data_IF_929224642636
#
_entry.id   IF_929224642636
#
_cell.length_a   1.000
_cell.length_b   1.000
_cell.length_c   1.000
_cell.angle_alpha   90.00
_cell.angle_beta   90.00
_cell.angle_gamma   90.00
#
_symmetry.space_group_name_H-M   'P 1'
#
loop_
_entity.id
_entity.type
_entity.pdbx_description
1 polymer ?
#
# COMPACT_ATOMS: atom_id res chain seq x y z
N UNK A 1 7.74 18.60 -38.47
CA UNK A 1 8.55 17.36 -38.06
C UNK A 1 9.83 17.73 -37.44
N UNK A 2 10.17 19.33 -36.93
CA UNK A 2 10.87 19.83 -36.14
C UNK A 2 10.65 20.09 -34.98
N UNK A 3 9.65 20.15 -34.75
CA UNK A 3 9.02 20.42 -33.07
C UNK A 3 8.55 19.13 -32.60
N UNK A 4 7.99 18.18 -33.48
CA UNK A 4 7.76 16.67 -33.03
C UNK A 4 8.95 16.07 -32.10
N UNK A 5 10.05 16.11 -33.03
CA UNK A 5 11.61 15.25 -32.60
C UNK A 5 11.92 16.17 -31.42
N UNK A 6 11.43 17.29 -31.30
CA UNK A 6 12.11 18.18 -29.89
C UNK A 6 11.07 17.67 -28.78
N UNK A 7 10.07 17.80 -28.74
CA UNK A 7 9.17 16.33 -27.61
C UNK A 7 9.86 15.25 -27.60
N UNK A 8 10.15 14.40 -28.07
CA UNK A 8 10.65 13.30 -28.43
C UNK A 8 12.03 13.14 -27.52
N UNK A 9 12.78 14.53 -27.90
CA UNK A 9 14.17 14.81 -27.24
C UNK A 9 13.65 15.04 -25.77
N UNK A 10 12.76 15.50 -25.45
CA UNK A 10 12.56 15.88 -23.80
C UNK A 10 11.74 14.53 -23.56
N UNK A 11 10.65 14.50 -23.63
CA UNK A 11 10.13 13.30 -23.12
C UNK A 11 11.14 11.83 -22.81
N UNK A 12 11.54 11.52 -23.55
CA UNK A 12 12.67 10.04 -23.39
C UNK A 12 13.33 10.73 -21.92
N UNK A 13 14.39 11.29 -21.38
CA UNK A 13 15.07 11.75 -20.61
C UNK A 13 14.19 12.09 -19.23
N UNK A 14 12.72 12.53 -19.41
CA UNK A 14 11.79 12.98 -18.13
C UNK A 14 11.54 11.65 -17.90
N UNK A 15 10.82 10.82 -18.72
CA UNK A 15 10.18 9.07 -18.78
C UNK A 15 11.45 8.83 -17.82
N UNK A 16 12.88 8.65 -17.99
CA UNK A 16 13.81 7.58 -17.42
C UNK A 16 14.15 8.45 -16.16
N UNK A 17 14.00 9.75 -16.16
CA UNK A 17 14.08 10.06 -14.37
C UNK A 17 13.46 9.48 -13.44
N UNK A 18 11.50 9.95 -14.12
CA UNK A 18 10.76 9.41 -13.56
C UNK A 18 10.23 7.84 -13.19
N UNK A 19 10.77 6.76 -13.99
CA UNK A 19 10.82 5.78 -14.02
C UNK A 19 11.55 5.54 -12.60
N UNK A 20 13.03 5.98 -12.66
CA UNK A 20 14.14 6.06 -11.07
C UNK A 20 13.37 6.30 -9.96
N UNK A 21 12.71 7.15 -9.95
CA UNK A 21 11.87 7.78 -8.85
C UNK A 21 10.83 6.96 -8.71
N UNK A 22 10.23 6.54 -9.54
CA UNK A 22 9.27 5.32 -9.18
C UNK A 22 9.64 4.19 -8.77
N UNK A 23 11.07 3.94 -8.99
CA UNK A 23 11.33 2.41 -8.47
C UNK A 23 11.93 2.68 -7.00
N UNK A 24 12.55 4.06 -6.73
CA UNK A 24 13.39 4.46 -5.45
C UNK A 24 12.14 4.78 -4.45
N UNK A 25 11.03 5.00 -4.82
CA UNK A 25 9.86 5.52 -3.90
C UNK A 25 8.90 4.11 -3.61
N UNK A 26 8.88 3.42 -4.73
CA UNK A 26 8.28 1.69 -4.77
C UNK A 26 9.44 0.86 -3.78
N UNK A 27 10.60 0.94 -3.57
CA UNK A 27 11.38 0.23 -1.93
C UNK A 27 11.32 0.81 -1.26
N UNK A 28 11.05 1.95 -1.16
CA UNK A 28 10.74 2.64 0.32
C UNK A 28 9.30 2.43 0.81
N UNK A 29 8.16 2.14 0.11
CA UNK A 29 7.15 1.64 0.45
C UNK A 29 7.09 0.19 0.81
N UNK A 30 7.88 -0.72 0.24
CA UNK A 30 8.28 -1.99 0.41
C UNK A 30 8.89 -1.58 1.80
N UNK A 31 10.02 -1.25 2.19
CA UNK A 31 10.61 -0.85 3.70
C UNK A 31 9.23 -0.23 4.44
N UNK A 32 8.42 0.50 4.49
CA UNK A 32 7.64 1.09 5.03
C UNK A 32 6.29 -0.27 5.69
N UNK A 33 5.87 -0.78 4.35
CA UNK A 33 5.16 -1.94 4.25
C UNK A 33 6.32 -3.32 5.45
N UNK A 34 7.30 -3.36 4.92
CA UNK A 34 8.11 -4.44 6.03
C UNK A 34 7.98 -3.95 7.25
N UNK A 35 8.13 -2.73 7.56
CA UNK A 35 8.03 -1.99 8.97
C UNK A 35 6.82 -2.18 9.65
N UNK A 36 5.93 -1.69 9.08
CA UNK A 36 4.74 -1.89 9.35
C UNK A 36 4.24 -3.57 9.84
N UNK A 37 4.80 -4.17 9.83
CA UNK A 37 4.41 -5.84 10.63
C UNK A 37 5.02 -5.71 11.96
N UNK A 38 6.35 -4.67 12.21
CA UNK A 38 7.22 -5.08 13.14
C UNK A 38 6.86 -4.33 14.41
N UNK A 39 6.02 -2.57 13.79
CA UNK A 39 6.25 -1.97 14.76
C UNK A 39 4.62 -1.82 15.22
N UNK A 40 4.19 -1.21 15.91
CA UNK A 40 2.76 -0.75 16.93
C UNK A 40 2.40 -0.17 16.13
N UNK A 41 1.15 -0.57 15.54
CA UNK A 41 0.07 -0.27 14.82
C UNK A 41 -1.26 0.45 15.37
N UNK A 42 -1.41 -0.57 16.22
CA UNK A 42 -2.84 -0.37 17.37
C UNK A 42 -2.55 -0.34 18.58
N UNK A 43 -2.85 0.54 19.39
CA UNK A 43 -2.81 0.77 20.76
C UNK A 43 -4.40 0.99 21.53
N UNK A 44 -4.43 0.41 22.51
CA UNK A 44 -5.90 0.69 23.51
C UNK A 44 -5.28 1.69 24.38
N UNK A 45 -6.48 2.46 24.13
CA UNK A 45 -6.65 3.86 24.95
C UNK A 45 -7.84 3.68 26.27
N UNK A 46 -7.23 4.36 27.35
CA UNK A 46 -8.54 4.79 28.48
C UNK A 46 -9.68 6.25 28.09
N UNK A 47 -10.67 6.43 28.28
CA UNK A 47 -11.29 7.33 28.16
C UNK A 47 -10.40 8.91 28.44
N UNK A 48 -8.92 9.01 29.21
CA UNK A 48 -8.55 10.26 29.53
C UNK A 48 -7.48 10.46 28.36
N UNK A 49 -7.64 9.48 27.29
CA UNK A 49 -6.89 9.95 25.94
C UNK A 49 -5.04 9.00 27.01
N UNK A 50 -5.12 8.10 28.00
CA UNK A 50 -3.89 7.75 28.12
C UNK A 50 -3.86 6.25 27.74
N UNK A 51 -2.53 6.17 27.17
CA UNK A 51 -2.20 4.29 26.83
C UNK A 51 -2.48 3.85 28.48
N UNK A 52 -3.40 2.37 28.01
CA UNK A 52 -3.80 1.83 28.89
C UNK A 52 -2.60 0.72 29.29
N UNK A 53 -2.50 0.45 30.44
CA UNK A 53 -0.86 0.51 31.34
C UNK A 53 -0.08 -1.37 30.35
N UNK A 54 1.12 -0.70 30.16
CA UNK A 54 2.25 -1.15 29.58
C UNK A 54 1.58 -2.71 28.83
N UNK A 55 1.77 -2.64 27.90
CA UNK A 55 1.66 -4.03 27.29
C UNK A 55 0.72 -3.92 25.95
N UNK A 56 -0.20 -3.13 25.76
CA UNK A 56 -1.35 -3.37 24.97
C UNK A 56 -1.02 -2.48 23.61
N UNK A 57 -0.21 -3.04 23.26
CA UNK A 57 0.34 -2.26 21.68
C UNK A 57 0.35 -3.39 20.81
N UNK A 58 0.08 -3.60 19.57
CA UNK A 58 -0.15 -4.67 18.38
C UNK A 58 0.39 -4.10 17.42
N UNK A 59 1.67 -5.12 16.81
CA UNK A 59 2.02 -4.56 16.07
C UNK A 59 1.40 -5.37 14.39
N UNK A 60 1.89 -4.65 13.63
CA UNK A 60 1.00 -4.74 12.33
C UNK A 60 0.67 -6.73 11.67
N UNK A 61 1.92 -7.51 12.35
CA UNK A 61 1.81 -8.37 11.79
C UNK A 61 0.58 -9.24 13.01
N UNK A 62 0.48 -8.99 13.84
CA UNK A 62 -0.89 -9.42 14.34
C UNK A 62 -2.08 -9.00 14.16
N UNK A 63 -2.45 -7.73 13.54
CA UNK A 63 -3.38 -7.29 13.09
C UNK A 63 -4.04 -7.69 11.91
N UNK A 64 -2.89 -8.66 11.07
CA UNK A 64 -3.46 -9.84 9.81
C UNK A 64 -3.49 -11.16 10.58
N UNK A 65 -2.30 -11.49 10.82
CA UNK A 65 -2.54 -12.90 11.56
C UNK A 65 -3.07 -13.44 12.86
N UNK A 66 -3.83 -12.37 14.01
CA UNK A 66 -3.66 -12.97 15.24
C UNK A 66 -5.10 -12.12 15.81
N UNK A 67 -6.14 -11.21 15.11
CA UNK A 67 -7.29 -11.62 15.04
C UNK A 67 -7.48 -11.30 16.93
N UNK A 68 -8.57 -11.07 17.68
CA UNK A 68 -8.55 -10.80 18.64
C UNK A 68 -8.51 -11.80 19.52
N UNK A 69 -8.09 -13.12 19.05
CA UNK A 69 -8.14 -14.46 19.99
C UNK A 69 -7.01 -14.81 20.67
N UNK A 70 -5.71 -14.17 19.97
CA UNK A 70 -4.69 -14.73 20.29
C UNK A 70 -4.36 -13.47 21.37
N UNK A 71 -4.14 -12.47 21.75
CA UNK A 71 -3.86 -11.43 22.50
C UNK A 71 -3.75 -11.74 24.08
N UNK A 72 -4.94 -12.03 24.47
CA UNK A 72 -5.17 -11.93 26.02
C UNK A 72 -5.61 -12.82 26.61
N UNK A 73 -5.78 -14.16 26.39
CA UNK A 73 -6.08 -15.47 26.84
C UNK A 73 -4.97 -16.28 26.86
N UNK A 74 -4.54 -16.51 28.16
CA UNK A 74 -3.79 -17.93 28.09
C UNK A 74 -4.49 -19.62 27.86
N UNK A 75 -4.43 -19.98 26.41
CA UNK A 75 -5.31 -20.86 26.05
C UNK A 75 -5.61 -20.81 25.54
N UNK A 76 -6.35 -19.97 24.33
CA UNK A 76 -7.00 -20.13 23.41
C UNK A 76 -5.88 -19.77 22.11
N UNK A 77 -5.77 -20.69 21.04
CA UNK A 77 -5.40 -20.71 19.93
C UNK A 77 -5.68 -20.18 18.62
N UNK A 78 -7.02 -20.09 18.41
CA UNK A 78 -8.03 -19.69 17.40
C UNK A 78 -7.16 -18.20 16.86
N UNK A 79 -6.65 -18.44 15.86
CA UNK A 79 -5.62 -17.40 15.06
C UNK A 79 -6.99 -16.66 14.30
N UNK A 80 -7.64 -15.58 14.87
CA UNK A 80 -8.63 -15.25 13.29
C UNK A 80 -7.70 -14.11 12.52
N UNK A 81 -7.81 -14.55 11.41
CA UNK A 81 -7.10 -14.00 9.98
C UNK A 81 -8.29 -12.59 9.58
N UNK A 82 -7.75 -11.40 9.24
CA UNK A 82 -8.19 -10.29 8.56
C UNK A 82 -7.74 -10.35 7.30
N UNK A 83 -8.64 -10.57 6.21
CA UNK A 83 -8.26 -10.74 5.03
C UNK A 83 -7.69 -9.30 4.01
N UNK A 84 -9.01 -8.20 5.00
CA UNK A 84 -8.70 -6.62 4.45
C UNK A 84 -6.88 -6.20 4.98
N UNK A 85 -6.70 -6.35 6.22
CA UNK A 85 -5.11 -6.14 6.24
C UNK A 85 -3.97 -6.85 5.48
N UNK A 86 -4.44 -8.34 5.65
CA UNK A 86 -3.69 -8.71 4.39
C UNK A 86 -3.22 -8.39 3.58
N UNK A 87 -4.51 -8.41 2.56
CA UNK A 87 -4.27 -8.04 1.24
C UNK A 87 -3.71 -6.02 1.32
N UNK A 88 -4.04 -5.29 2.12
CA UNK A 88 -3.88 -3.97 2.06
C UNK A 88 -2.37 -4.12 2.47
N UNK A 89 -1.95 -4.68 3.13
CA UNK A 89 0.10 -5.09 3.19
C UNK A 89 0.76 -5.73 2.24
N UNK A 90 0.49 -7.17 2.07
CA UNK A 90 1.28 -7.87 0.98
C UNK A 90 0.88 -7.67 -0.68
N UNK A 91 -0.65 -7.31 -0.88
CA UNK A 91 -0.56 -7.11 -2.65
C UNK A 91 0.04 -5.73 -3.05
N UNK A 92 0.33 -4.66 -2.10
CA UNK A 92 1.07 -3.54 -3.00
C UNK A 92 2.68 -3.79 -2.13
N UNK A 93 3.50 -4.35 -1.51
CA UNK A 93 4.42 -5.08 -1.25
C UNK A 93 5.09 -6.06 -2.06
N UNK A 94 4.23 -7.26 -2.58
CA UNK A 94 4.65 -7.85 -3.62
C UNK A 94 4.91 -7.02 -4.84
N UNK A 95 3.72 -6.24 -5.39
CA UNK A 95 3.51 -5.32 -6.09
C UNK A 95 4.69 -4.39 -6.81
N UNK A 96 5.09 -3.69 -5.69
CA UNK A 96 6.60 -2.94 -5.87
C UNK A 96 7.51 -3.65 -5.87
N UNK A 97 7.64 -4.97 -5.23
CA UNK A 97 8.79 -5.95 -5.89
C UNK A 97 8.61 -6.31 -7.04
N UNK A 98 7.94 -6.85 -7.76
CA UNK A 98 7.75 -7.05 -9.30
C UNK A 98 7.86 -5.85 -9.86
N UNK A 99 7.10 -5.04 -9.62
CA UNK A 99 7.29 -3.54 -10.51
C UNK A 99 9.33 -3.13 -10.48
N UNK A 100 9.80 -2.71 -9.39
CA UNK A 100 11.02 -2.45 -9.48
C UNK A 100 12.19 -3.43 -10.04
N UNK A 101 11.59 -4.68 -9.81
CA UNK A 101 12.48 -6.02 -10.98
C UNK A 101 12.18 -6.04 -12.27
N UNK A 102 11.18 -5.61 -12.52
CA UNK A 102 10.12 -5.47 -14.46
C UNK A 102 11.04 -4.19 -15.42
N UNK A 103 10.78 -3.26 -13.97
CA UNK A 103 11.48 -1.68 -14.16
C UNK A 103 12.61 -1.88 -14.48
N UNK A 104 13.62 -2.23 -13.50
CA UNK A 104 15.19 -2.69 -13.14
C UNK A 104 15.63 -3.19 -14.29
N UNK A 105 15.04 -4.07 -14.62
CA UNK A 105 15.71 -5.10 -15.67
C UNK A 105 15.42 -4.93 -17.20
N UNK A 106 14.08 -3.92 -17.29
CA UNK A 106 13.55 -3.06 -18.66
C UNK A 106 14.61 -2.23 -19.08
N UNK A 107 15.34 -1.70 -17.78
CA UNK A 107 16.36 -0.44 -18.13
C UNK A 107 17.53 -0.57 -18.56
N UNK A 108 17.76 -1.69 -18.48
CA UNK A 108 19.09 -2.60 -19.50
C UNK A 108 18.26 -3.04 -20.54
N UNK A 109 17.63 -3.74 -21.20
CA UNK A 109 16.92 -4.22 -22.00
C UNK A 109 15.60 -3.70 -22.53
N UNK A 110 16.00 -3.25 -24.19
CA UNK A 110 14.00 -2.37 -24.94
C UNK A 110 13.34 -3.19 -24.87
N UNK A 111 12.45 -3.15 -23.50
CA UNK A 111 11.18 -3.56 -23.07
C UNK A 111 9.77 -2.83 -23.67
N UNK A 112 8.90 -3.15 -23.80
CA UNK A 112 7.72 -2.40 -24.30
C UNK A 112 7.02 -1.57 -23.41
N UNK A 113 7.35 -0.31 -23.58
CA UNK A 113 6.50 0.92 -22.88
C UNK A 113 4.89 0.36 -22.29
N UNK A 114 4.07 -0.23 -23.14
CA UNK A 114 2.90 -0.75 -22.46
C UNK A 114 2.97 -1.59 -21.55
N UNK A 115 3.61 -2.99 -21.28
CA UNK A 115 3.28 -3.78 -20.46
C UNK A 115 4.50 -3.01 -19.02
N UNK A 116 5.19 -2.16 -18.98
CA UNK A 116 5.92 -1.41 -17.83
C UNK A 116 5.00 -0.37 -17.52
N UNK A 117 3.89 0.43 -18.29
CA UNK A 117 2.73 0.96 -17.79
C UNK A 117 1.54 0.93 -16.93
N UNK A 118 1.23 -1.10 -17.79
CA UNK A 118 0.24 -1.45 -17.00
C UNK A 118 0.43 -1.97 -15.53
N UNK A 119 2.07 -2.25 -15.66
CA UNK A 119 2.32 -2.78 -13.98
C UNK A 119 2.37 -1.26 -13.26
N UNK A 120 3.09 -0.10 -13.48
CA UNK A 120 2.97 0.81 -12.46
C UNK A 120 1.47 1.33 -12.57
N UNK A 121 0.43 1.28 -13.02
CA UNK A 121 -1.08 1.43 -12.86
C UNK A 121 -1.42 0.49 -11.75
N UNK A 122 -1.37 -0.64 -12.01
CA UNK A 122 -1.86 -1.84 -11.25
C UNK A 122 -0.74 -1.80 -9.96
N UNK A 123 0.50 -1.69 -9.59
CA UNK A 123 0.90 -1.50 -8.39
C UNK A 123 0.86 0.37 -7.78
N UNK A 124 -0.13 0.95 -8.96
CA UNK A 124 -0.38 2.63 -8.36
C UNK A 124 -1.30 2.14 -7.73
N UNK A 125 -2.42 1.71 -8.00
CA UNK A 125 -3.60 1.32 -7.35
C UNK A 125 -3.91 0.65 -5.81
N UNK A 126 -3.16 -0.36 -6.17
CA UNK A 126 -2.75 -1.39 -5.07
C UNK A 126 -1.92 -0.57 -3.67
N UNK A 127 -1.16 0.12 -4.04
CA UNK A 127 -0.49 1.15 -2.96
C UNK A 127 -1.54 2.21 -2.52
N UNK A 128 -2.14 2.80 -3.20
CA UNK A 128 -2.89 3.86 -2.62
C UNK A 128 -4.08 2.81 -1.93
N UNK A 129 -4.46 1.77 -2.54
CA UNK A 129 -5.98 1.18 -1.46
C UNK A 129 -5.22 0.24 -0.92
N UNK A 130 -4.15 -0.17 -0.27
CA UNK A 130 -3.25 -0.59 0.46
C UNK A 130 -2.89 0.24 1.74
N UNK A 131 -2.35 1.83 1.72
CA UNK A 131 -2.38 2.76 2.51
C UNK A 131 -3.40 3.06 3.43
N UNK A 132 -4.34 3.06 2.12
CA UNK A 132 -6.17 3.23 2.71
C UNK A 132 -6.38 2.76 4.06
N UNK A 133 -6.39 1.12 3.24
CA UNK A 133 -6.73 -0.32 4.08
C UNK A 133 -6.22 -0.10 5.38
N UNK A 134 -4.45 -0.08 5.88
CA UNK A 134 -3.35 -0.51 6.66
C UNK A 134 -3.88 1.34 7.29
N UNK A 135 -4.18 2.55 6.70
CA UNK A 135 -4.40 3.56 7.44
C UNK A 135 -5.53 3.36 8.95
N UNK A 136 -6.58 2.83 8.34
CA UNK A 136 -8.34 2.55 8.99
C UNK A 136 -7.90 0.90 9.42
N UNK A 137 -6.58 0.36 10.03
CA UNK A 137 -6.73 -0.86 10.82
C UNK A 137 -7.45 -0.87 11.83
N UNK A 138 -7.38 -0.25 12.71
CA UNK A 138 -8.57 0.04 14.11
C UNK A 138 -10.20 -0.76 13.74
N UNK A 139 -10.41 0.13 12.81
CA UNK A 139 -11.62 -0.01 12.31
C UNK A 139 -12.02 -1.50 12.01
N UNK A 140 -10.88 -2.20 11.29
CA UNK A 140 -10.93 -3.23 10.55
C UNK A 140 -10.77 -4.19 11.65
N UNK A 141 -10.06 -3.95 12.77
CA UNK A 141 -9.70 -4.37 13.78
C UNK A 141 -10.82 -5.24 14.50
N UNK A 142 -11.74 -4.40 14.93
CA UNK A 142 -12.92 -3.83 16.09
C UNK A 142 -14.15 -4.78 15.08
N UNK A 143 -14.07 -4.87 13.77
CA UNK A 143 -15.10 -5.09 13.06
C UNK A 143 -14.65 -6.69 13.11
N UNK A 144 -13.75 -6.99 12.85
CA UNK A 144 -13.57 -7.95 12.79
C UNK A 144 -13.23 -9.07 14.53
N UNK A 145 -13.50 -8.33 14.99
CA UNK A 145 -13.26 -8.47 16.36
C UNK A 145 -15.32 -8.98 17.13
N UNK A 146 -15.44 -8.27 16.31
CA UNK A 146 -17.26 -8.40 16.18
C UNK A 146 -17.75 -9.46 15.61
N UNK A 147 -17.35 -10.25 14.37
CA UNK A 147 -17.23 -11.34 13.71
C UNK A 147 -17.17 -12.66 14.44
N UNK A 148 -15.72 -12.49 15.54
CA UNK A 148 -15.68 -13.29 16.28
C UNK A 148 -16.22 -13.72 17.12
N UNK A 149 -16.88 -12.84 17.71
CA UNK A 149 -17.16 -12.64 19.51
C UNK A 149 -18.63 -13.01 19.37
N UNK A 150 -19.34 -13.32 18.42
CA UNK A 150 -20.65 -14.77 18.51
C UNK A 150 -20.15 -16.19 18.92
N UNK A 151 -18.85 -15.85 19.39
CA UNK A 151 -18.19 -17.34 19.82
C UNK A 151 -17.64 -17.67 21.21
N UNK A 152 -17.43 -16.24 21.86
CA UNK A 152 -16.42 -15.75 23.09
C UNK A 152 -16.93 -14.71 23.96
N UNK A 153 -17.87 -15.25 24.64
CA UNK A 153 -18.54 -14.49 25.77
C UNK A 153 -17.52 -13.17 26.63
N UNK A 154 -16.64 -14.07 26.81
CA UNK A 154 -15.24 -13.52 27.66
C UNK A 154 -14.85 -11.95 26.95
N UNK A 155 -14.13 -12.02 25.72
CA UNK A 155 -13.99 -11.23 25.30
C UNK A 155 -15.18 -9.61 24.15
N UNK A 156 -16.23 -10.06 24.08
CA UNK A 156 -17.14 -9.48 24.37
C UNK A 156 -17.21 -8.81 26.01
N UNK A 157 -17.28 -9.19 26.70
CA UNK A 157 -17.62 -8.47 28.10
C UNK A 157 -16.94 -7.54 28.26
N UNK A 158 -15.04 -8.51 28.50
CA UNK A 158 -13.51 -7.60 28.70
C UNK A 158 -13.30 -6.38 28.21
N UNK A 159 -13.86 -6.55 26.75
CA UNK A 159 -13.04 -5.31 25.73
C UNK A 159 -14.33 -4.96 25.01
N UNK A 160 -15.32 -5.58 24.48
CA UNK A 160 -16.28 -5.12 23.52
C UNK A 160 -17.33 -4.24 23.71
N UNK A 161 -17.67 -4.53 25.08
CA UNK A 161 -18.67 -3.95 25.68
C UNK A 161 -18.21 -2.82 26.36
N UNK A 162 -16.81 -2.29 26.97
CA UNK A 162 -16.43 -1.21 27.14
C UNK A 162 -15.90 -0.46 26.14
N UNK A 163 -15.53 -0.90 25.30
CA UNK A 163 -15.34 0.13 23.77
C UNK A 163 -16.28 0.58 23.39
N UNK A 164 -17.75 -0.14 23.27
CA UNK A 164 -19.23 0.04 22.79
C UNK A 164 -19.54 1.25 23.64
N UNK A 165 -19.07 1.33 25.04
CA UNK A 165 -19.69 1.99 26.12
C UNK A 165 -18.71 3.57 26.16
N UNK A 166 -17.90 3.86 25.26
CA UNK A 166 -16.46 4.38 25.12
C UNK A 166 -15.58 4.63 26.29
N UNK A 167 -15.41 3.66 27.30
CA UNK A 167 -14.46 3.12 28.21
C UNK A 167 -13.49 3.19 27.91
N UNK A 168 -13.37 2.12 26.69
CA UNK A 168 -11.85 1.98 26.42
C UNK A 168 -11.89 2.07 24.44
N UNK A 169 -10.84 2.80 23.76
CA UNK A 169 -10.71 3.29 22.29
C UNK A 169 -9.81 2.50 22.35
N UNK A 170 -9.80 1.63 20.96
CA UNK A 170 -9.09 1.06 19.86
C UNK A 170 -8.55 2.11 18.92
N UNK A 171 -7.17 2.98 18.90
CA UNK A 171 -7.08 3.94 18.63
C UNK A 171 -5.41 3.26 17.40
N UNK A 172 -5.39 3.58 16.57
CA UNK A 172 -4.41 3.50 15.21
C UNK A 172 -3.23 4.34 16.15
N UNK A 173 -1.93 4.09 15.93
CA UNK A 173 -1.07 4.62 16.49
C UNK A 173 -0.54 5.44 15.37
N UNK A 174 0.61 6.38 15.24
CA UNK A 174 0.94 7.36 14.63
C UNK A 174 1.46 6.04 12.98
N UNK A 175 2.50 4.96 13.23
CA UNK A 175 2.86 4.81 12.40
C UNK A 175 2.05 4.37 10.66
N UNK A 176 0.91 3.76 11.13
CA UNK A 176 -0.25 3.91 9.67
C UNK A 176 0.07 4.92 9.08
N UNK A 177 -0.35 6.36 9.79
CA UNK A 177 -0.33 7.05 9.40
C UNK A 177 0.80 7.53 7.81
N UNK A 178 1.96 6.95 8.77
CA UNK A 178 3.48 7.47 7.68
C UNK A 178 3.34 6.45 6.60
N UNK A 179 2.94 5.18 7.09
CA UNK A 179 2.52 4.10 5.92
C UNK A 179 1.54 4.67 4.80
N UNK A 180 0.68 5.15 5.17
CA UNK A 180 -0.18 6.33 4.18
C UNK A 180 0.09 7.24 3.46
N UNK A 181 1.13 7.94 3.64
CA UNK A 181 1.76 8.82 3.50
C UNK A 181 2.40 8.47 2.23
N UNK A 182 3.38 7.34 2.75
CA UNK A 182 4.32 7.01 1.61
C UNK A 182 3.79 6.03 0.63
N UNK A 183 2.41 5.52 0.79
CA UNK A 183 1.70 4.36 0.15
C UNK A 183 1.05 5.51 -0.99
N UNK A 184 0.60 6.83 -0.77
CA UNK A 184 -0.01 7.53 -1.54
C UNK A 184 0.92 8.18 -2.30
N UNK A 185 2.16 9.05 -1.98
CA UNK A 185 2.88 9.57 -2.72
C UNK A 185 3.68 8.39 -3.80
N UNK A 186 3.68 7.79 -3.13
CA UNK A 186 4.30 6.30 -4.27
C UNK A 186 3.48 5.95 -5.20
N UNK A 187 2.50 5.85 -4.98
CA UNK A 187 1.12 5.29 -5.78
C UNK A 187 0.71 6.66 -6.93
N UNK A 188 0.83 7.75 -6.33
CA UNK A 188 0.50 9.12 -7.23
C UNK A 188 1.71 9.10 -8.46
N UNK A 189 3.05 8.64 -7.90
CA UNK A 189 4.51 8.56 -9.04
C UNK A 189 4.62 7.70 -10.05
N UNK A 190 3.55 6.70 -9.09
CA UNK A 190 3.82 5.16 -10.32
C UNK A 190 2.38 5.77 -11.24
N UNK A 191 1.44 6.39 -10.51
CA UNK A 191 0.46 6.47 -11.89
C UNK A 191 0.76 8.02 -12.38
N UNK A 192 1.89 8.80 -12.39
CA UNK A 192 2.20 9.56 -13.17
C UNK A 192 3.22 8.79 -14.54
N UNK A 193 3.91 8.01 -14.04
CA UNK A 193 4.97 7.24 -14.57
C UNK A 193 4.03 6.60 -15.68
N UNK A 194 3.09 6.01 -15.32
CA UNK A 194 2.29 4.97 -16.20
C UNK A 194 1.17 6.11 -17.35
N UNK A 195 0.65 6.97 -16.78
CA UNK A 195 0.54 7.88 -17.90
C UNK A 195 1.52 8.64 -18.91
N UNK A 196 2.86 8.65 -18.54
CA UNK A 196 3.90 9.34 -19.12
C UNK A 196 4.36 8.15 -19.88
N UNK A 197 4.26 7.00 -20.13
CA UNK A 197 4.66 5.48 -20.62
C UNK A 197 3.90 5.38 -21.78
N UNK A 198 2.27 5.35 -21.25
CA UNK A 198 1.69 5.82 -22.01
C UNK A 198 1.40 6.57 -23.51
N UNK A 199 1.67 7.77 -22.99
CA UNK A 199 1.61 9.17 -24.01
C UNK A 199 3.05 8.92 -25.07
N UNK A 200 4.08 8.63 -24.05
CA UNK A 200 5.12 8.46 -25.30
C UNK A 200 4.98 7.32 -26.26
N UNK A 201 4.67 5.96 -26.03
CA UNK A 201 4.13 4.93 -26.95
C UNK A 201 3.39 5.54 -27.63
N UNK A 202 1.83 6.24 -27.58
CA UNK A 202 1.01 6.78 -28.54
C UNK A 202 1.38 7.92 -29.19
N UNK A 203 2.13 9.08 -28.96
CA UNK A 203 3.30 10.09 -29.38
C UNK A 203 4.08 9.39 -30.46
N UNK A 204 5.01 8.45 -29.97
CA UNK A 204 6.17 8.11 -31.28
C UNK A 204 5.04 7.19 -32.22
N UNK A 205 3.92 6.63 -31.77
CA UNK A 205 3.31 6.01 -33.06
C UNK A 205 2.37 6.94 -34.25
N UNK A 206 2.21 8.29 -33.20
CA UNK A 206 1.65 9.58 -34.18
C UNK A 206 2.84 9.59 -35.18
N UNK A 207 3.74 9.91 -34.71
CA UNK A 207 5.32 11.23 -35.61
C UNK A 207 5.61 9.88 -36.63
N UNK A 208 5.38 8.39 -36.26
CA UNK A 208 5.99 6.95 -37.18
C UNK A 208 4.59 7.03 -38.60
N UNK A 209 3.65 7.32 -38.23
CA UNK A 209 2.71 7.07 -38.76
C UNK A 209 2.75 8.59 -40.23
N UNK A 210 2.81 9.21 -39.19
CA UNK A 210 2.83 10.83 -40.34
C UNK A 210 3.91 10.78 -41.22
N UNK A 211 5.15 10.28 -40.91
CA UNK A 211 6.13 9.94 -41.53
C UNK A 211 6.13 9.32 -42.83
N UNK A 212 5.63 8.15 -42.46
CA UNK A 212 5.46 7.07 -43.71
C UNK A 212 4.17 7.60 -44.82
N UNK A 213 3.33 8.39 -44.62
CA UNK A 213 2.14 9.42 -45.23
C UNK A 213 2.89 10.25 -45.67
N UNK A 214 4.29 10.96 -45.78
CA UNK A 214 4.91 11.84 -46.39
C UNK A 214 5.95 11.38 -47.59
N UNK A 215 6.45 9.89 -47.11
CA UNK A 215 7.08 9.34 -47.74
C UNK A 215 6.41 8.80 -49.19
N UNK A 216 5.59 8.52 -49.27
CA UNK A 216 4.56 7.78 -50.32
C UNK A 216 3.88 8.80 -51.32
#
# INVERSE_FOLDING_TARGET
>A
MENENKILKVLKPTVKVLTLISIALGLLAVAMLVLYNFSDVLTIYTDEGTKYADGFSYPGYQTIFSGFGNMIIQGYTETTFNIWTFLGCFLPLIGCIVASIMLGTNFVRRGTNKKKAIVEGVVAVCLIFGGIILYNVDKLWIANAKAVTGSYTYYYEAYLVPAMNGELYFGKDYFPTVVLVVCLIAGVIKALNCGLLLFQKYYARSVNRQNVEISQ
#
